data_IF_810217238359
#
_entry.id   IF_810217238359
#
_cell.length_a   1.000
_cell.length_b   1.000
_cell.length_c   1.000
_cell.angle_alpha   90.00
_cell.angle_beta   90.00
_cell.angle_gamma   90.00
#
_symmetry.space_group_name_H-M   'P 1'
#
loop_
_entity.id
_entity.type
_entity.pdbx_description
1 polymer ?
#
# COMPACT_ATOMS: atom_id res chain seq x y z
N UNK A 1 13.65 -32.51 -12.43
CA UNK A 1 12.49 -31.73 -12.38
C UNK A 1 13.25 -30.77 -13.03
N UNK A 2 13.80 -29.60 -13.48
CA UNK A 2 14.25 -28.40 -13.57
C UNK A 2 14.42 -27.90 -14.70
N UNK A 3 15.49 -29.09 -15.38
CA UNK A 3 15.76 -29.20 -16.71
C UNK A 3 14.86 -29.03 -17.99
N UNK A 4 13.91 -30.17 -17.56
CA UNK A 4 13.04 -30.50 -18.93
C UNK A 4 12.32 -29.30 -18.44
N UNK A 5 11.79 -28.35 -17.65
CA UNK A 5 10.78 -27.83 -17.37
C UNK A 5 11.49 -26.33 -17.64
N UNK A 6 12.78 -26.16 -18.39
CA UNK A 6 13.61 -24.78 -18.74
C UNK A 6 13.46 -25.11 -20.07
N UNK A 7 13.46 -26.50 -20.74
CA UNK A 7 13.49 -26.51 -22.18
C UNK A 7 12.20 -26.15 -22.88
N UNK A 8 10.99 -26.56 -22.24
CA UNK A 8 9.61 -26.61 -22.54
C UNK A 8 9.20 -24.93 -22.17
N UNK A 9 10.09 -23.94 -21.65
CA UNK A 9 9.73 -22.55 -21.14
C UNK A 9 9.19 -22.07 -22.22
N UNK A 10 8.22 -21.04 -22.81
CA UNK A 10 8.13 -20.08 -23.58
C UNK A 10 9.69 -19.01 -23.51
N UNK A 11 9.93 -18.52 -24.49
CA UNK A 11 11.01 -17.45 -24.76
C UNK A 11 10.70 -16.34 -23.71
N UNK A 12 9.45 -16.04 -23.55
CA UNK A 12 8.61 -14.68 -23.11
C UNK A 12 9.21 -15.17 -21.47
N UNK A 13 8.67 -16.06 -20.68
CA UNK A 13 9.32 -16.60 -19.53
C UNK A 13 10.34 -16.65 -19.39
N UNK A 14 11.06 -16.75 -19.97
CA UNK A 14 12.78 -17.03 -19.69
C UNK A 14 13.21 -15.85 -19.88
N UNK A 15 12.56 -14.16 -20.61
CA UNK A 15 13.32 -13.27 -20.81
C UNK A 15 12.90 -12.15 -18.72
N UNK A 16 11.74 -12.96 -19.04
CA UNK A 16 10.65 -11.94 -17.63
C UNK A 16 11.80 -13.15 -16.23
N UNK A 17 12.09 -13.78 -16.21
CA UNK A 17 12.71 -14.61 -15.02
C UNK A 17 14.04 -13.96 -14.94
N UNK A 18 14.95 -13.85 -15.88
CA UNK A 18 15.93 -13.39 -16.47
C UNK A 18 16.10 -11.78 -15.86
N UNK A 19 14.47 -10.90 -15.88
CA UNK A 19 14.61 -9.47 -15.75
C UNK A 19 14.21 -9.25 -14.06
N UNK A 20 13.40 -10.28 -13.67
CA UNK A 20 13.42 -10.54 -11.91
C UNK A 20 14.78 -10.82 -11.57
N UNK A 21 15.72 -11.25 -12.26
CA UNK A 21 16.94 -12.00 -11.55
C UNK A 21 18.08 -10.68 -12.03
N UNK A 22 17.46 -10.16 -12.22
CA UNK A 22 18.58 -8.33 -12.59
C UNK A 22 17.81 -7.42 -11.80
N UNK A 23 16.70 -7.61 -11.33
CA UNK A 23 16.65 -6.35 -10.55
C UNK A 23 16.63 -6.93 -9.59
N UNK A 24 16.46 -8.11 -8.65
CA UNK A 24 17.03 -8.53 -7.49
C UNK A 24 18.59 -7.92 -7.26
N UNK A 25 19.33 -8.31 -8.28
CA UNK A 25 20.70 -8.23 -8.44
C UNK A 25 21.32 -6.83 -8.38
N UNK A 26 20.57 -5.94 -9.09
CA UNK A 26 20.83 -4.77 -8.69
C UNK A 26 20.29 -4.13 -7.68
N UNK A 27 19.00 -4.15 -7.49
CA UNK A 27 18.58 -3.31 -5.91
C UNK A 27 18.30 -2.21 -5.88
N UNK A 28 17.92 -1.54 -6.95
CA UNK A 28 17.65 -0.13 -7.11
C UNK A 28 16.55 -0.15 -7.87
N UNK A 29 15.43 1.01 -8.02
CA UNK A 29 14.47 1.61 -8.12
C UNK A 29 14.33 1.44 -9.37
N UNK A 30 15.28 1.87 -10.63
CA UNK A 30 15.37 1.88 -11.61
C UNK A 30 15.28 0.67 -12.26
N UNK A 31 15.64 -0.35 -11.92
CA UNK A 31 15.66 -1.67 -12.26
C UNK A 31 14.79 -1.99 -12.17
N UNK A 32 14.06 -2.21 -11.34
CA UNK A 32 12.55 -2.45 -10.41
C UNK A 32 11.56 -1.66 -11.69
N UNK A 33 11.15 -0.29 -12.18
CA UNK A 33 10.92 0.29 -13.03
C UNK A 33 10.91 -0.42 -14.23
N UNK A 34 12.08 -0.45 -14.84
CA UNK A 34 12.20 -1.73 -16.20
C UNK A 34 11.57 -2.60 -15.97
N UNK A 35 11.77 -3.24 -14.97
CA UNK A 35 11.09 -4.62 -15.19
C UNK A 35 9.36 -4.73 -15.34
N UNK A 36 8.65 -3.51 -14.91
CA UNK A 36 7.50 -3.25 -15.33
C UNK A 36 7.44 -3.15 -16.43
N UNK A 37 8.01 -2.56 -17.99
CA UNK A 37 7.89 -2.44 -19.00
C UNK A 37 7.91 -3.81 -19.76
N UNK A 38 9.26 -5.01 -19.11
CA UNK A 38 9.30 -5.99 -19.36
C UNK A 38 7.86 -6.98 -19.13
N UNK A 39 7.22 -7.01 -18.24
CA UNK A 39 6.09 -7.51 -17.67
C UNK A 39 5.07 -7.35 -18.73
N UNK A 40 4.70 -5.69 -18.78
CA UNK A 40 4.11 -5.52 -19.94
C UNK A 40 3.72 -5.61 -21.27
N UNK A 41 5.24 -6.06 -21.35
CA UNK A 41 5.29 -6.37 -23.08
C UNK A 41 5.17 -8.13 -23.30
N UNK A 42 5.28 -8.57 -22.22
CA UNK A 42 6.02 -10.28 -22.51
C UNK A 42 5.02 -11.08 -21.96
N UNK A 43 4.06 -10.21 -20.57
CA UNK A 43 2.68 -11.33 -20.03
C UNK A 43 1.62 -11.00 -20.18
N UNK A 44 0.53 -11.50 -20.34
CA UNK A 44 -0.63 -10.95 -20.51
C UNK A 44 -1.74 -10.85 -18.78
N UNK A 45 -2.45 -10.09 -18.83
CA UNK A 45 -2.77 -8.99 -17.66
C UNK A 45 -3.15 -10.42 -16.95
N UNK A 46 -3.46 -11.52 -17.04
CA UNK A 46 -4.00 -12.58 -15.90
C UNK A 46 -2.59 -12.70 -14.99
N UNK A 47 -1.73 -13.24 -16.23
CA UNK A 47 -0.49 -13.76 -16.01
C UNK A 47 0.13 -12.19 -14.19
N UNK A 48 0.15 -11.08 -15.03
CA UNK A 48 0.48 -9.67 -14.64
C UNK A 48 0.07 -9.95 -13.11
N UNK A 49 -1.49 -10.10 -12.78
CA UNK A 49 -2.43 -10.33 -11.97
C UNK A 49 -1.94 -11.56 -10.82
N UNK A 50 -1.48 -13.01 -11.81
CA UNK A 50 -1.18 -14.13 -10.45
C UNK A 50 0.07 -13.07 -9.87
N UNK A 51 1.16 -12.89 -10.77
CA UNK A 51 2.40 -12.69 -10.15
C UNK A 51 2.14 -11.45 -9.37
N UNK A 52 1.71 -10.66 -9.25
CA UNK A 52 1.32 -9.55 -8.68
C UNK A 52 0.28 -10.10 -6.90
N UNK A 53 -0.38 -10.77 -7.27
CA UNK A 53 -1.42 -11.46 -5.77
C UNK A 53 0.11 -12.35 -5.13
N UNK A 54 0.83 -13.36 -5.81
CA UNK A 54 1.81 -13.93 -5.44
C UNK A 54 2.99 -13.09 -4.85
N UNK A 55 3.41 -11.84 -5.12
CA UNK A 55 4.38 -11.46 -4.36
C UNK A 55 3.95 -10.65 -3.16
N UNK A 56 2.55 -10.08 -3.41
CA UNK A 56 1.59 -9.64 -2.21
C UNK A 56 0.84 -10.40 -1.35
N UNK A 57 0.62 -11.42 -1.35
CA UNK A 57 1.11 -12.85 -0.72
C UNK A 57 2.08 -13.28 0.07
N UNK A 58 3.28 -13.00 -0.31
CA UNK A 58 4.88 -12.97 0.48
C UNK A 58 4.83 -12.31 1.20
N UNK A 59 4.35 -10.98 1.58
CA UNK A 59 4.46 -9.51 2.53
C UNK A 59 3.65 -9.91 3.64
N UNK A 60 3.71 -8.87 4.73
CA UNK A 60 2.94 -8.95 5.98
C UNK A 60 2.09 -7.65 5.79
N UNK A 61 1.25 -7.53 6.88
CA UNK A 61 -0.21 -7.04 6.49
C UNK A 61 0.12 -5.35 6.05
N UNK A 62 1.17 -4.97 6.90
CA UNK A 62 1.81 -3.57 6.95
C UNK A 62 2.57 -3.42 5.74
N UNK A 63 3.44 -4.22 5.29
CA UNK A 63 4.18 -4.44 3.79
C UNK A 63 3.12 -4.17 2.53
N UNK A 64 2.26 -4.85 2.70
CA UNK A 64 0.88 -5.01 1.44
C UNK A 64 0.67 -3.44 1.73
N UNK A 65 -0.07 -2.81 2.83
CA UNK A 65 -0.58 -1.92 3.12
C UNK A 65 0.58 -0.91 2.23
N UNK A 66 1.82 -0.33 2.35
CA UNK A 66 2.63 0.65 2.35
C UNK A 66 2.82 0.50 0.71
N UNK A 67 2.89 -0.15 0.20
CA UNK A 67 2.57 -0.96 -1.26
C UNK A 67 1.65 -0.42 -2.15
N UNK A 68 0.55 -0.90 -1.52
CA UNK A 68 -0.65 -0.37 -2.19
C UNK A 68 -1.10 1.17 -1.99
N UNK A 69 -0.21 1.39 -1.14
CA UNK A 69 -0.35 3.30 -0.74
C UNK A 69 0.21 3.57 -1.59
N UNK A 70 1.46 2.64 -2.29
CA UNK A 70 2.33 3.45 -3.41
C UNK A 70 1.58 3.63 -4.97
N UNK A 71 0.66 2.79 -5.49
CA UNK A 71 0.67 1.87 -6.42
C UNK A 71 -1.32 2.82 -7.01
N UNK A 72 -1.47 2.73 -5.28
CA UNK A 72 -3.01 3.50 -6.04
C UNK A 72 -3.16 4.64 -6.18
N UNK A 73 -4.14 4.87 -7.27
CA UNK A 73 -4.50 6.25 -7.43
C UNK A 73 -5.24 7.64 -6.69
N UNK A 74 -5.99 6.61 -5.72
CA UNK A 74 -7.18 6.95 -4.90
C UNK A 74 -6.33 6.92 -2.85
N UNK A 75 -6.39 8.20 -2.81
CA UNK A 75 -6.84 8.62 -1.33
C UNK A 75 -7.85 9.09 -1.42
N UNK A 76 -8.07 9.44 0.57
CA UNK A 76 -9.34 9.62 0.72
C UNK A 76 -9.78 11.47 0.06
N UNK A 77 -8.45 12.06 0.28
CA UNK A 77 -8.47 13.76 -0.27
C UNK A 77 -9.14 14.23 0.77
N UNK A 78 -9.36 15.14 0.64
CA UNK A 78 -10.06 16.04 1.86
C UNK A 78 -11.72 15.50 2.05
N UNK A 79 -11.35 15.95 3.82
CA UNK A 79 -12.75 15.50 3.94
C UNK A 79 -14.03 16.38 3.14
N UNK A 80 -15.03 15.93 3.25
CA UNK A 80 -16.05 16.43 2.46
C UNK A 80 -16.90 17.42 3.72
N UNK A 81 -17.59 18.21 3.04
CA UNK A 81 -18.84 19.38 3.64
C UNK A 81 -19.52 18.29 4.43
N UNK A 82 -19.43 18.83 6.31
CA UNK A 82 -20.91 18.43 6.94
C UNK A 82 -21.82 17.98 6.58
N UNK A 83 -22.37 16.79 6.98
CA UNK A 83 -23.87 16.50 6.43
C UNK A 83 -24.70 16.76 7.98
N UNK A 84 -24.09 16.27 8.62
CA UNK A 84 -24.91 16.18 10.17
C UNK A 84 -24.20 16.60 11.42
N UNK A 85 -22.50 15.78 11.55
CA UNK A 85 -21.87 16.33 13.12
C UNK A 85 -20.47 16.08 12.43
N UNK A 86 -19.76 16.82 12.95
CA UNK A 86 -18.31 16.26 13.11
C UNK A 86 -17.99 14.86 12.39
N UNK A 87 -18.12 14.11 14.09
CA UNK A 87 -17.66 13.01 14.49
C UNK A 87 -18.25 11.78 13.51
N UNK A 88 -19.67 11.71 13.34
CA UNK A 88 -19.86 11.26 11.61
C UNK A 88 -19.39 11.29 10.62
N UNK A 89 -19.03 12.38 9.49
CA UNK A 89 -18.31 12.96 8.77
C UNK A 89 -16.71 12.83 9.04
N UNK A 90 -16.35 12.76 10.27
CA UNK A 90 -14.84 12.21 10.74
C UNK A 90 -14.69 10.58 10.09
N UNK A 91 -15.89 9.59 10.73
CA UNK A 91 -15.84 8.59 11.04
C UNK A 91 -15.57 7.86 9.57
N UNK A 92 -16.77 8.49 9.01
CA UNK A 92 -16.75 8.05 7.26
C UNK A 92 -16.04 8.26 6.33
N UNK A 93 -15.05 9.89 6.73
CA UNK A 93 -13.55 9.80 5.80
C UNK A 93 -12.55 9.08 6.60
N UNK A 94 -12.25 8.71 7.98
CA UNK A 94 -11.42 7.74 8.28
C UNK A 94 -11.21 6.46 7.69
N UNK A 95 -12.56 5.68 7.52
CA UNK A 95 -13.00 4.05 6.97
C UNK A 95 -12.08 4.17 5.74
N UNK A 96 -12.05 5.28 4.83
CA UNK A 96 -11.47 5.64 3.55
C UNK A 96 -10.02 6.08 3.50
N UNK A 97 -9.51 6.44 4.34
CA UNK A 97 -8.12 7.18 4.79
C UNK A 97 -6.97 6.43 4.64
N UNK A 98 -5.91 7.00 3.56
CA UNK A 98 -4.87 5.73 3.76
C UNK A 98 -4.36 5.96 4.83
N UNK A 99 -3.19 5.31 6.19
CA UNK A 99 -2.74 5.21 7.34
C UNK A 99 -1.87 6.23 7.12
N UNK A 100 -1.05 7.41 6.27
CA UNK A 100 -0.44 8.32 6.01
C UNK A 100 -1.46 9.73 6.14
N UNK A 101 -2.50 9.69 6.05
CA UNK A 101 -3.63 10.43 5.69
C UNK A 101 -3.95 10.61 7.31
N UNK A 102 -4.33 8.97 7.73
CA UNK A 102 -5.08 9.40 8.97
C UNK A 102 -3.87 9.87 10.12
N UNK A 103 -2.67 9.39 10.27
CA UNK A 103 -1.67 9.96 11.18
C UNK A 103 -1.49 11.40 11.10
N UNK A 104 -1.39 12.02 9.58
CA UNK A 104 -1.41 13.19 9.66
C UNK A 104 -2.46 14.40 10.00
N UNK A 105 -3.59 13.94 9.91
CA UNK A 105 -5.06 14.30 10.32
C UNK A 105 -4.95 14.34 11.84
N UNK A 106 -4.75 12.91 12.17
CA UNK A 106 -4.51 13.07 14.23
C UNK A 106 -3.67 14.04 14.84
N UNK A 107 -2.62 14.12 14.16
CA UNK A 107 -1.52 14.89 15.03
C UNK A 107 -1.65 16.14 14.30
N UNK A 108 -1.94 16.70 12.97
CA UNK A 108 -2.48 18.40 13.33
C UNK A 108 -3.65 18.85 13.80
N UNK A 109 -4.78 17.66 13.94
CA UNK A 109 -5.98 18.17 14.56
C UNK A 109 -5.72 18.41 16.42
N UNK A 110 -4.79 16.91 16.59
CA UNK A 110 -4.58 17.23 18.19
C UNK A 110 -3.67 18.03 18.75
N UNK A 111 -2.82 18.64 17.97
CA UNK A 111 -1.89 19.59 18.27
C UNK A 111 -2.04 21.15 18.27
N UNK A 112 -3.33 21.30 17.69
CA UNK A 112 -4.26 22.35 17.34
C UNK A 112 -5.24 23.07 18.40
N UNK A 113 -5.80 22.00 19.36
CA UNK A 113 -6.65 21.75 20.48
C UNK A 113 -6.02 22.66 21.72
N UNK A 114 -6.10 23.36 22.43
CA UNK A 114 -6.01 23.72 23.92
C UNK A 114 -5.15 22.37 24.73
N UNK A 115 -4.44 23.11 25.48
CA UNK A 115 -3.93 22.51 26.73
C UNK A 115 -4.49 21.17 27.31
N UNK A 116 -6.00 21.52 27.77
CA UNK A 116 -7.52 21.25 28.77
C UNK A 116 -7.85 20.34 27.88
N UNK A 117 -8.06 20.56 26.05
CA UNK A 117 -8.33 19.38 25.77
C UNK A 117 -7.58 18.66 24.95
N UNK A 118 -6.31 19.01 24.38
CA UNK A 118 -5.20 17.88 24.61
C UNK A 118 -5.19 16.42 26.15
N UNK A 119 -5.30 17.14 26.99
CA UNK A 119 -5.18 16.16 27.97
C UNK A 119 -6.33 15.53 28.41
N UNK A 120 -7.67 16.09 28.37
CA UNK A 120 -8.88 15.55 28.08
C UNK A 120 -8.80 14.18 27.32
N UNK A 121 -8.37 14.83 26.02
CA UNK A 121 -8.48 13.52 24.44
C UNK A 121 -7.65 12.61 24.75
N UNK A 122 -6.26 12.75 25.79
CA UNK A 122 -5.65 12.00 26.39
C UNK A 122 -6.23 10.57 26.97
N UNK A 123 -6.49 11.55 28.11
CA UNK A 123 -7.37 10.77 29.17
C UNK A 123 -7.92 9.61 28.64
N UNK A 124 -9.04 9.94 27.26
CA UNK A 124 -10.17 8.94 27.02
C UNK A 124 -9.29 8.29 25.84
N UNK A 125 -8.99 8.12 25.08
CA UNK A 125 -7.74 7.39 24.69
C UNK A 125 -7.24 6.36 25.51
N UNK A 126 -6.77 6.61 26.42
CA UNK A 126 -5.96 5.92 27.19
C UNK A 126 -6.67 4.96 28.38
N UNK A 127 -7.45 5.49 28.76
CA UNK A 127 -8.98 4.61 29.07
C UNK A 127 -9.38 3.84 29.11
N UNK A 128 -9.83 3.92 27.12
CA UNK A 128 -10.71 2.86 26.19
C UNK A 128 -9.52 2.01 25.98
N UNK A 129 -8.10 2.07 26.05
CA UNK A 129 -6.42 0.90 25.79
C UNK A 129 -6.59 0.41 26.37
N UNK A 130 -7.05 0.41 28.14
CA UNK A 130 -7.25 -0.28 29.44
C UNK A 130 -8.62 -1.17 29.31
N UNK A 131 -8.86 -1.03 28.77
CA UNK A 131 -10.81 -1.56 28.67
C UNK A 131 -10.81 -3.14 27.95
#
# INVERSE_FOLDING_TARGET
MTKILQKHMPDAFKRVARMVGYSLLLGDTEAWHRLTVVLSARLTPEQRAAMAWAALRSLTPGQVAAVAETVLPQRAGQPIALLFNYMDEAAFWADMASEGELKAYALASFTRLSPDNQAAFLDYVQERAAA
#
